data_IF_527281523078
#
_entry.id   IF_527281523078
#
_cell.length_a   1.000
_cell.length_b   1.000
_cell.length_c   1.000
_cell.angle_alpha   90.00
_cell.angle_beta   90.00
_cell.angle_gamma   90.00
#
_symmetry.space_group_name_H-M   'P 1'
#
loop_
_entity.id
_entity.type
_entity.pdbx_description
1 polymer ?
#
# COMPACT_ATOMS: atom_id res chain seq x y z
N UNK A 1 9.78 5.11 10.72
CA UNK A 1 10.07 3.81 10.87
C UNK A 1 8.70 2.68 10.42
N UNK A 2 8.35 1.76 9.37
CA UNK A 2 7.72 1.55 8.81
C UNK A 2 7.43 0.68 9.89
N UNK A 3 5.62 0.65 10.01
CA UNK A 3 4.82 0.06 10.91
C UNK A 3 4.57 -1.60 10.45
N UNK A 4 4.74 -1.92 9.01
CA UNK A 4 5.49 -3.13 8.85
C UNK A 4 6.28 -4.00 8.86
N UNK A 5 7.54 -3.20 8.81
CA UNK A 5 8.88 -3.66 8.97
C UNK A 5 9.12 -4.75 9.42
N UNK A 6 8.76 -4.88 10.91
CA UNK A 6 8.75 -6.09 11.79
C UNK A 6 8.04 -7.50 11.21
N UNK A 7 7.53 -7.52 10.61
CA UNK A 7 6.33 -8.62 9.55
C UNK A 7 7.18 -8.58 8.27
N UNK A 8 7.38 -7.74 7.75
CA UNK A 8 7.87 -8.04 6.08
C UNK A 8 9.34 -8.14 5.97
N UNK A 9 10.09 -7.26 6.67
CA UNK A 9 11.59 -6.48 6.48
C UNK A 9 12.09 -6.01 5.24
N UNK A 10 11.35 -4.70 4.96
CA UNK A 10 11.49 -4.47 3.82
C UNK A 10 13.39 -3.70 3.44
N UNK A 11 13.51 -3.28 5.29
CA UNK A 11 14.84 -2.81 4.59
C UNK A 11 16.07 -3.73 4.62
N UNK A 12 17.21 -2.84 3.44
CA UNK A 12 18.22 -4.20 2.74
C UNK A 12 19.26 -4.25 4.19
N UNK A 13 18.91 -4.87 4.95
CA UNK A 13 19.89 -5.33 5.94
C UNK A 13 20.18 -6.65 5.97
N UNK A 14 21.20 -7.08 6.84
CA UNK A 14 21.85 -8.96 7.07
C UNK A 14 20.09 -9.49 7.33
N UNK A 15 19.94 -10.66 6.81
CA UNK A 15 18.72 -11.47 7.22
C UNK A 15 18.96 -12.77 6.67
N UNK A 16 18.41 -13.09 7.96
CA UNK A 16 18.11 -14.85 8.10
C UNK A 16 17.74 -15.16 6.73
N UNK A 17 17.78 -16.26 6.08
CA UNK A 17 16.94 -17.32 5.16
C UNK A 17 15.37 -17.03 5.83
N UNK A 18 14.90 -17.07 7.06
CA UNK A 18 13.68 -16.94 7.67
C UNK A 18 12.81 -16.07 7.05
N UNK A 19 13.45 -14.92 7.69
CA UNK A 19 13.28 -13.71 7.69
C UNK A 19 12.76 -12.92 6.10
N UNK A 20 13.74 -13.44 5.11
CA UNK A 20 13.80 -12.89 3.80
C UNK A 20 12.91 -13.81 3.28
N UNK A 21 12.52 -14.92 3.18
CA UNK A 21 11.47 -16.17 2.84
C UNK A 21 10.50 -16.38 3.21
N UNK A 22 9.88 -16.31 4.55
CA UNK A 22 9.11 -16.28 5.63
C UNK A 22 7.80 -15.47 5.29
N UNK A 23 8.14 -14.52 4.91
CA UNK A 23 7.63 -13.25 4.25
C UNK A 23 6.64 -13.85 3.49
N UNK A 24 7.29 -14.12 2.15
CA UNK A 24 6.46 -14.88 1.19
C UNK A 24 5.34 -15.33 1.36
N UNK A 25 5.23 -16.57 1.85
CA UNK A 25 4.55 -17.59 2.17
C UNK A 25 3.00 -16.63 2.89
N UNK A 26 3.69 -15.91 3.91
CA UNK A 26 2.65 -15.81 4.67
C UNK A 26 1.84 -14.63 4.58
N UNK A 27 2.39 -13.21 3.57
CA UNK A 27 1.90 -12.07 3.45
C UNK A 27 0.43 -12.38 2.39
N UNK A 28 0.29 -13.46 2.16
CA UNK A 28 -1.18 -13.39 1.16
C UNK A 28 -2.33 -13.67 2.11
N UNK A 29 -1.70 -14.66 2.95
CA UNK A 29 -2.57 -14.70 4.68
C UNK A 29 -2.79 -13.59 5.00
N UNK A 30 -1.88 -12.93 5.53
CA UNK A 30 -2.12 -11.39 6.09
C UNK A 30 -3.09 -10.34 5.68
N UNK A 31 -3.45 -10.29 4.09
CA UNK A 31 -3.90 -9.61 3.25
C UNK A 31 -5.33 -10.06 3.13
N UNK A 32 -5.69 -11.21 3.23
CA UNK A 32 -6.83 -11.61 3.00
C UNK A 32 -7.27 -11.70 4.73
N UNK A 33 -6.78 -11.88 5.69
CA UNK A 33 -7.09 -11.38 7.08
C UNK A 33 -6.63 -10.15 8.08
N UNK A 34 -6.44 -9.26 7.57
CA UNK A 34 -6.16 -8.21 7.93
C UNK A 34 -7.14 -7.40 9.12
N UNK A 35 -8.11 -7.67 8.22
CA UNK A 35 -9.25 -6.84 8.94
C UNK A 35 -10.12 -7.45 10.38
N UNK A 36 -9.83 -8.65 10.03
CA UNK A 36 -10.11 -9.80 11.26
C UNK A 36 -9.82 -9.60 12.33
N UNK A 37 -8.17 -9.51 11.98
CA UNK A 37 -7.42 -9.31 12.95
C UNK A 37 -7.17 -7.81 13.63
N UNK A 38 -7.46 -7.18 13.12
CA UNK A 38 -8.08 -5.99 13.30
C UNK A 38 -9.21 -5.85 14.38
N UNK A 39 -10.09 -6.30 13.88
CA UNK A 39 -11.45 -6.32 14.71
C UNK A 39 -11.48 -6.99 15.91
N UNK A 40 -10.96 -7.89 15.93
CA UNK A 40 -10.30 -8.84 17.11
C UNK A 40 -9.48 -8.34 17.99
N UNK A 41 -8.47 -7.06 17.50
CA UNK A 41 -7.84 -6.48 18.12
C UNK A 41 -8.37 -5.41 19.16
N UNK A 42 -9.26 -4.46 18.35
CA UNK A 42 -10.23 -3.78 19.18
C UNK A 42 -11.37 -3.83 20.20
N UNK A 43 -11.92 -5.94 19.63
CA UNK A 43 -12.30 -5.91 20.65
C UNK A 43 -11.65 -6.13 21.98
N UNK A 44 -10.95 -6.85 21.84
CA UNK A 44 -9.79 -6.87 22.99
C UNK A 44 -9.43 -6.10 23.86
N UNK A 45 -9.19 -5.12 23.46
CA UNK A 45 -8.49 -3.94 23.55
C UNK A 45 -10.36 -3.48 24.34
N UNK A 46 -11.05 -2.92 23.66
CA UNK A 46 -12.31 -3.00 24.38
C UNK A 46 -12.89 -3.37 25.72
N UNK A 47 -12.68 -5.20 25.46
CA UNK A 47 -13.29 -5.87 26.30
C UNK A 47 -11.94 -6.19 27.10
N UNK A 48 -10.87 -7.16 27.28
CA UNK A 48 -10.34 -6.96 28.15
C UNK A 48 -9.05 -5.97 28.77
N UNK A 49 -9.20 -4.80 27.95
CA UNK A 49 -8.12 -3.89 28.72
C UNK A 49 -9.08 -2.64 28.93
N UNK A 50 -10.30 -2.87 29.07
CA UNK A 50 -11.37 -2.20 29.48
C UNK A 50 -11.19 -0.53 28.46
N UNK A 51 -10.65 -0.40 27.25
CA UNK A 51 -10.28 0.95 26.73
C UNK A 51 -11.36 0.96 25.97
N UNK A 52 -12.58 1.31 26.37
CA UNK A 52 -14.10 1.28 25.37
C UNK A 52 -13.86 2.15 24.78
N UNK A 53 -12.70 3.41 24.42
CA UNK A 53 -12.67 4.05 23.13
C UNK A 53 -11.72 3.31 22.72
N UNK A 54 -11.41 1.89 22.07
CA UNK A 54 -10.84 1.05 21.45
C UNK A 54 -12.22 0.80 20.29
N UNK A 55 -13.28 0.81 21.04
CA UNK A 55 -13.83 -0.17 19.70
C UNK A 55 -15.52 1.15 20.01
N UNK A 56 -16.09 1.93 19.03
CA UNK A 56 -16.49 2.96 18.76
C UNK A 56 -18.15 2.25 17.58
N UNK A 57 -18.76 3.34 17.77
CA UNK A 57 -20.58 3.04 17.38
C UNK A 57 -20.08 2.76 15.65
N UNK A 58 -19.05 3.43 15.25
CA UNK A 58 -18.58 3.09 13.62
C UNK A 58 -18.27 1.82 13.33
N UNK A 59 -17.80 1.37 14.33
CA UNK A 59 -17.51 -0.20 14.43
C UNK A 59 -18.25 -0.99 14.10
N UNK A 60 -19.82 -0.70 14.33
CA UNK A 60 -21.09 -1.55 13.81
C UNK A 60 -21.39 -1.19 12.31
N UNK A 61 -21.08 -0.27 11.57
CA UNK A 61 -21.36 -0.32 10.18
C UNK A 61 -20.93 -1.39 9.16
N UNK A 62 -20.02 -2.21 9.36
CA UNK A 62 -20.04 -3.30 8.71
C UNK A 62 -20.59 -4.11 8.64
N UNK A 63 -21.71 -4.56 9.57
CA UNK A 63 -22.39 -4.96 10.20
C UNK A 63 -23.85 -4.30 9.74
N UNK A 64 -23.73 -3.47 8.93
CA UNK A 64 -25.69 -3.44 8.09
C UNK A 64 -25.06 -4.12 7.25
N UNK A 65 -24.23 -4.29 6.03
CA UNK A 65 -25.07 -5.08 5.01
C UNK A 65 -25.37 -6.49 5.65
N UNK A 66 -24.65 -7.34 5.85
CA UNK A 66 -24.60 -8.35 6.85
C UNK A 66 -26.94 -8.77 7.54
N UNK A 67 -26.74 -7.39 7.77
CA UNK A 67 -28.55 -7.19 8.46
C UNK A 67 -29.29 -7.37 6.72
N UNK A 68 -28.72 -6.39 5.96
CA UNK A 68 -29.58 -6.25 4.63
C UNK A 68 -29.54 -7.63 4.10
N UNK A 69 -28.78 -7.90 4.20
CA UNK A 69 -28.08 -9.17 3.68
C UNK A 69 -29.11 -10.66 4.12
N UNK A 70 -29.61 -10.70 5.23
CA UNK A 70 -30.13 -11.80 5.76
C UNK A 70 -31.93 -11.37 5.91
N UNK A 71 -32.47 -9.69 5.66
CA UNK A 71 -33.65 -9.73 6.18
C UNK A 71 -33.69 -9.54 4.41
N UNK A 72 -33.04 -8.59 3.08
CA UNK A 72 -34.20 -8.87 2.13
C UNK A 72 -33.43 -10.45 0.94
N UNK A 73 -32.46 -11.01 1.96
CA UNK A 73 -31.77 -12.25 0.43
C UNK A 73 -32.68 -13.39 0.74
N UNK A 74 -33.70 -13.32 1.94
CA UNK A 74 -34.23 -14.84 2.05
C UNK A 74 -33.13 -15.81 2.17
N UNK A 75 -32.38 -15.87 2.60
CA UNK A 75 -31.14 -16.81 3.29
C UNK A 75 -31.27 -17.25 4.30
N UNK A 76 -30.71 -18.41 4.59
CA UNK A 76 -30.30 -18.72 6.40
C UNK A 76 -29.37 -17.99 7.20
N UNK A 77 -29.75 -17.42 8.60
CA UNK A 77 -28.48 -16.77 8.72
C UNK A 77 -27.29 -17.01 8.73
N UNK A 78 -26.94 -18.60 8.63
CA UNK A 78 -25.46 -19.22 8.39
C UNK A 78 -25.07 -18.51 7.12
N UNK A 79 -25.79 -18.78 6.02
CA UNK A 79 -25.88 -18.40 4.76
C UNK A 79 -24.78 -17.00 4.81
N UNK A 80 -25.90 -16.49 5.37
CA UNK A 80 -25.44 -14.50 5.10
C UNK A 80 -24.28 -14.46 5.73
N UNK A 81 -23.97 -15.08 6.88
CA UNK A 81 -22.49 -14.69 7.76
C UNK A 81 -21.35 -15.34 6.89
N UNK A 82 -21.71 -16.94 6.29
CA UNK A 82 -20.43 -17.47 5.13
C UNK A 82 -20.49 -16.32 4.08
N UNK A 83 -21.51 -15.71 3.23
CA UNK A 83 -21.48 -14.63 2.35
C UNK A 83 -20.94 -13.42 2.65
N UNK A 84 -21.03 -12.77 4.31
CA UNK A 84 -20.43 -11.38 4.53
C UNK A 84 -19.08 -12.28 4.77
N UNK A 85 -18.51 -12.30 5.12
CA UNK A 85 -17.14 -12.90 5.74
C UNK A 85 -16.10 -13.33 4.16
N UNK A 86 -17.04 -14.06 3.24
CA UNK A 86 -16.09 -14.16 2.05
C UNK A 86 -16.26 -12.10 1.40
N UNK A 87 -16.79 -11.59 1.01
CA UNK A 87 -16.93 -10.27 1.00
C UNK A 87 -16.04 -9.63 1.99
N UNK A 88 -15.84 -9.31 3.43
CA UNK A 88 -14.59 -9.03 4.08
C UNK A 88 -13.53 -9.72 3.74
N UNK A 89 -13.68 -10.95 3.76
CA UNK A 89 -11.95 -11.19 2.99
C UNK A 89 -11.75 -10.96 1.77
N UNK A 90 -12.16 -10.73 0.19
CA UNK A 90 -11.77 -10.38 -0.84
C UNK A 90 -11.70 -8.62 -0.64
N UNK A 91 -12.31 -7.92 0.68
CA UNK A 91 -11.85 -6.55 0.67
C UNK A 91 -10.98 -6.17 1.63
N UNK A 92 -10.60 -7.34 2.49
CA UNK A 92 -9.41 -7.35 3.33
C UNK A 92 -8.21 -7.44 2.04
N UNK A 93 -8.07 -8.22 1.20
CA UNK A 93 -7.26 -8.79 0.51
C UNK A 93 -6.64 -7.43 -0.88
N UNK A 94 -8.58 -7.13 -1.49
CA UNK A 94 -8.03 -5.86 -1.93
C UNK A 94 -7.29 -4.59 -1.44
N UNK A 95 -7.88 -4.18 -0.14
CA UNK A 95 -7.32 -3.27 0.55
C UNK A 95 -5.99 -3.58 0.40
N UNK A 96 -5.56 -4.31 1.82
CA UNK A 96 -4.05 -4.78 2.13
C UNK A 96 -3.24 -5.14 1.21
N UNK A 97 -3.31 -5.88 0.14
CA UNK A 97 -2.48 -6.18 -0.86
C UNK A 97 -1.96 -4.62 -1.79
N UNK A 98 -3.42 -3.88 -2.03
CA UNK A 98 -2.90 -1.88 -2.60
C UNK A 98 -2.40 -1.84 -1.70
N UNK A 99 -2.67 -1.55 -0.74
CA UNK A 99 -2.21 -0.40 0.92
C UNK A 99 -1.06 -0.95 0.90
N UNK A 100 -0.57 -2.39 1.18
CA UNK A 100 1.19 -2.69 1.36
C UNK A 100 1.98 -2.81 0.06
N UNK A 101 1.48 -3.14 -0.88
CA UNK A 101 2.25 -3.01 -2.15
C UNK A 101 2.37 -1.78 -2.48
N UNK A 102 1.45 -0.53 -2.58
CA UNK A 102 1.26 0.89 -2.87
C UNK A 102 2.24 1.85 -3.68
N UNK A 103 2.69 1.41 -4.45
CA UNK A 103 4.24 1.74 -4.88
C UNK A 103 5.52 2.82 -4.24
N UNK A 104 5.39 1.70 -2.78
CA UNK A 104 6.75 1.48 -1.88
C UNK A 104 7.40 0.88 -2.36
N UNK A 105 7.11 -0.59 -2.43
CA UNK A 105 8.09 -1.64 -2.37
C UNK A 105 8.27 -2.46 -3.73
N UNK A 106 9.73 -2.05 -3.96
CA UNK A 106 10.66 -2.17 -4.86
C UNK A 106 12.01 -1.75 -5.23
N UNK A 107 12.90 -3.01 -5.68
CA UNK A 107 14.58 -3.13 -4.91
C UNK A 107 14.71 -1.67 -5.68
N UNK A 108 14.06 -1.14 -6.98
CA UNK A 108 14.58 0.58 -7.31
C UNK A 108 14.22 1.42 -7.05
N UNK A 109 13.12 1.25 -5.68
CA UNK A 109 12.87 2.63 -4.90
C UNK A 109 13.59 2.31 -3.51
N UNK A 110 13.99 3.94 -3.39
CA UNK A 110 14.96 3.85 -2.02
C UNK A 110 13.73 3.37 -0.51
N UNK A 111 14.92 2.84 -0.23
CA UNK A 111 14.52 2.33 1.19
C UNK A 111 15.50 2.84 2.54
N UNK A 112 15.19 2.79 3.61
CA UNK A 112 16.20 2.99 4.28
C UNK A 112 17.24 2.45 4.58
N UNK A 113 18.63 2.73 4.84
CA UNK A 113 19.58 1.83 4.20
C UNK A 113 20.28 2.15 2.54
N UNK A 114 19.60 2.27 2.18
CA UNK A 114 20.40 2.62 0.54
C UNK A 114 20.76 3.83 0.48
N UNK A 115 21.68 3.97 -0.66
CA UNK A 115 22.58 5.08 -0.81
C UNK A 115 21.77 6.23 -1.21
N UNK A 116 21.61 7.28 -0.04
CA UNK A 116 20.52 8.83 -0.69
C UNK A 116 20.84 9.40 -2.16
N UNK A 117 20.24 9.91 -2.67
CA UNK A 117 20.60 11.01 -3.72
C UNK A 117 21.57 12.00 -2.88
N UNK A 118 22.29 12.82 -3.63
CA UNK A 118 23.15 13.58 -3.44
C UNK A 118 22.62 15.26 -2.67
N UNK A 119 21.43 15.78 -3.83
CA UNK A 119 20.65 16.14 -3.65
C UNK A 119 19.64 15.95 -2.19
N UNK A 120 19.51 17.16 -1.72
CA UNK A 120 18.70 17.01 -0.52
C UNK A 120 17.27 17.70 -0.76
N UNK A 121 17.16 17.83 -1.52
CA UNK A 121 15.48 18.67 -1.69
C UNK A 121 14.45 17.63 -1.70
N UNK A 122 13.49 17.92 -0.79
CA UNK A 122 12.84 16.94 -0.39
C UNK A 122 11.88 16.63 -0.99
N UNK A 123 11.05 16.83 -2.49
CA UNK A 123 10.63 17.01 -3.78
C UNK A 123 11.12 15.41 -3.91
N UNK A 124 12.67 15.82 -4.33
CA UNK A 124 13.30 14.86 -5.25
C UNK A 124 13.80 13.32 -4.36
N UNK A 125 13.74 13.84 -2.79
CA UNK A 125 13.40 12.39 -2.15
C UNK A 125 12.42 11.93 -1.82
N UNK A 126 10.75 12.69 -2.48
CA UNK A 126 10.02 11.81 -1.85
C UNK A 126 10.04 10.96 -3.54
N UNK A 127 10.72 11.58 -4.39
CA UNK A 127 10.14 10.68 -6.18
C UNK A 127 10.93 9.71 -5.84
N UNK A 128 12.22 9.11 -5.10
CA UNK A 128 12.74 8.14 -5.14
C UNK A 128 12.70 7.30 -4.57
N UNK A 129 11.59 7.79 -3.08
CA UNK A 129 10.69 7.05 -2.33
C UNK A 129 9.31 6.27 -2.88
N UNK A 130 9.16 6.70 -4.00
CA UNK A 130 7.95 6.41 -4.89
C UNK A 130 8.20 5.83 -6.15
N UNK A 131 6.94 4.85 -7.16
CA UNK A 131 6.92 4.87 -8.23
C UNK A 131 5.41 5.26 -8.50
N UNK A 132 5.16 5.47 -9.43
CA UNK A 132 3.50 5.24 -10.22
C UNK A 132 3.40 4.47 -10.85
N UNK A 133 2.21 3.71 -11.12
CA UNK A 133 1.55 2.57 -12.05
C UNK A 133 0.88 2.66 -13.28
N UNK A 134 1.75 2.32 -14.35
CA UNK A 134 1.31 2.47 -15.79
C UNK A 134 -0.09 1.67 -15.70
N UNK A 135 -0.66 0.97 -15.39
CA UNK A 135 -2.10 0.37 -15.45
C UNK A 135 -3.21 1.03 -14.68
N UNK A 136 -2.59 2.17 -14.00
CA UNK A 136 -3.59 3.11 -12.93
C UNK A 136 -3.58 4.44 -13.20
N UNK A 137 -2.49 4.84 -14.22
CA UNK A 137 -2.77 6.07 -14.66
C UNK A 137 -3.92 6.22 -15.57
N UNK A 138 -3.87 7.52 -15.61
CA UNK A 138 -5.18 8.12 -16.48
C UNK A 138 -7.18 7.21 -16.21
N UNK A 139 -7.15 6.28 -15.32
CA UNK A 139 -8.19 5.85 -14.79
C UNK A 139 -8.69 6.36 -13.45
N UNK A 140 -9.29 7.50 -13.29
CA UNK A 140 -9.71 8.05 -12.10
C UNK A 140 -10.32 7.02 -10.63
N UNK A 141 -11.09 6.00 -11.58
CA UNK A 141 -11.82 5.17 -10.78
C UNK A 141 -10.85 4.42 -10.37
N UNK A 142 -9.69 3.75 -10.98
CA UNK A 142 -8.42 3.04 -10.29
C UNK A 142 -7.69 4.03 -9.85
N UNK A 143 -7.49 5.22 -9.65
CA UNK A 143 -6.62 5.93 -8.99
C UNK A 143 -7.30 6.18 -7.77
N UNK A 144 -8.50 6.12 -7.45
CA UNK A 144 -9.39 6.56 -6.33
C UNK A 144 -9.36 5.24 -5.63
N UNK A 145 -9.90 3.96 -6.10
CA UNK A 145 -9.75 2.97 -5.70
C UNK A 145 -8.88 1.98 -5.02
N UNK A 146 -7.49 2.79 -6.21
CA UNK A 146 -6.19 1.78 -5.75
C UNK A 146 -5.02 2.64 -5.44
N UNK A 147 -5.39 4.10 -4.56
CA UNK A 147 -4.72 4.39 -4.88
C UNK A 147 -3.05 4.98 -5.86
N UNK A 148 -4.36 5.42 -6.81
CA UNK A 148 -3.10 6.25 -8.16
C UNK A 148 -2.20 7.00 -7.77
N UNK A 149 -1.73 8.21 -8.45
CA UNK A 149 -1.51 8.97 -8.37
C UNK A 149 -0.48 9.61 -7.74
N UNK A 150 0.32 8.46 -7.52
CA UNK A 150 1.14 7.71 -5.97
C UNK A 150 2.07 9.28 -5.76
N UNK A 151 3.32 9.45 -6.83
CA UNK A 151 4.21 10.55 -7.06
C UNK A 151 3.59 12.07 -6.39
N UNK A 152 2.26 12.87 -7.38
CA UNK A 152 1.64 13.81 -6.66
C UNK A 152 0.70 13.26 -5.25
N UNK A 153 0.16 12.10 -4.55
CA UNK A 153 -0.29 12.15 -3.32
C UNK A 153 0.68 12.24 -2.46
N UNK A 154 1.90 11.82 -2.55
CA UNK A 154 2.87 12.53 -1.86
C UNK A 154 3.30 13.67 -1.54
N UNK A 155 3.50 14.56 -2.74
CA UNK A 155 3.37 15.55 -3.06
C UNK A 155 2.78 16.49 -2.24
N UNK A 156 1.15 16.18 -2.28
CA UNK A 156 0.01 16.99 -1.86
C UNK A 156 -1.02 16.41 -1.25
N UNK A 157 -0.16 16.03 -0.47
CA UNK A 157 -1.17 14.90 1.09
C UNK A 157 -2.48 15.45 1.84
N UNK A 158 -2.61 16.49 1.19
CA UNK A 158 -3.70 17.44 1.76
C UNK A 158 -4.70 17.53 0.63
N UNK A 159 -4.43 17.29 -0.36
CA UNK A 159 -5.25 17.67 -1.93
C UNK A 159 -6.03 16.02 -1.75
N UNK A 160 -7.63 15.96 -1.93
CA UNK A 160 -8.30 14.81 -2.55
C UNK A 160 -7.55 14.25 -3.79
N UNK A 161 -7.13 12.92 -3.80
CA UNK A 161 -6.99 12.35 -4.34
C UNK A 161 -7.73 12.94 -6.08
N UNK A 162 -9.00 12.80 -6.35
CA UNK A 162 -9.80 12.96 -7.01
C UNK A 162 -9.74 14.49 -7.49
N UNK A 163 -8.58 14.98 -7.10
CA UNK A 163 -8.34 17.00 -7.81
C UNK A 163 -6.89 16.96 -8.04
N UNK A 164 -5.68 15.31 -8.20
CA UNK A 164 -4.59 15.77 -8.52
C UNK A 164 -3.82 15.62 -9.69
N UNK A 165 -5.09 15.12 -10.42
CA UNK A 165 -4.98 15.14 -11.85
C UNK A 165 -4.48 16.19 -12.42
N UNK A 166 -5.20 17.09 -11.91
CA UNK A 166 -5.07 19.09 -12.23
C UNK A 166 -3.68 19.45 -11.93
N UNK A 167 -2.98 19.40 -11.22
CA UNK A 167 -1.28 19.55 -10.65
C UNK A 167 -0.68 19.00 -11.92
N UNK A 168 -0.99 17.67 -12.34
CA UNK A 168 0.52 16.96 -13.35
C UNK A 168 0.93 18.09 -14.13
N UNK A 169 0.01 19.49 -15.23
CA UNK A 169 0.70 20.29 -16.26
C UNK A 169 1.76 20.93 -15.29
N UNK A 170 1.82 21.46 -13.79
CA UNK A 170 2.33 22.28 -13.55
C UNK A 170 3.98 21.14 -12.48
N UNK A 171 3.29 19.97 -12.68
CA UNK A 171 3.87 19.04 -12.23
C UNK A 171 5.02 18.82 -12.80
N UNK A 172 4.97 18.77 -14.00
CA UNK A 172 5.69 18.36 -15.29
C UNK A 172 6.45 19.24 -15.45
N UNK A 173 6.48 20.87 -15.64
CA UNK A 173 7.14 21.73 -15.60
C UNK A 173 8.18 21.87 -14.46
N UNK A 174 7.95 21.54 -13.35
CA UNK A 174 8.71 21.69 -11.96
C UNK A 174 9.84 20.43 -12.21
N UNK A 175 9.07 19.03 -12.78
CA UNK A 175 10.35 18.06 -13.03
C UNK A 175 10.91 18.23 -13.74
N UNK A 176 10.97 19.57 -14.63
CA UNK A 176 11.87 19.88 -16.37
C UNK A 176 12.63 20.54 -15.48
N UNK A 177 12.70 21.82 -14.56
CA UNK A 177 13.43 22.46 -14.24
C UNK A 177 14.44 21.46 -13.55
N UNK A 178 14.15 20.57 -12.87
CA UNK A 178 15.24 19.73 -11.98
C UNK A 178 15.65 18.48 -13.11
N UNK A 179 15.55 18.30 -14.15
CA UNK A 179 15.84 17.17 -15.52
C UNK A 179 15.64 16.20 -14.48
N UNK A 180 14.34 15.64 -14.15
CA UNK A 180 13.97 14.47 -13.31
C UNK A 180 12.78 14.32 -14.00
N UNK A 181 12.34 12.82 -14.01
CA UNK A 181 10.95 12.34 -14.74
C UNK A 181 10.32 11.21 -13.48
N UNK A 182 8.78 11.27 -13.72
CA UNK A 182 8.22 9.95 -12.22
C UNK A 182 8.65 8.55 -13.37
N UNK A 183 8.95 8.51 -11.67
CA UNK A 183 9.56 6.34 -12.43
C UNK A 183 7.80 5.97 -12.65
N UNK A 184 7.20 5.17 -13.68
CA UNK A 184 6.42 4.16 -13.77
C UNK A 184 6.86 2.78 -13.36
N UNK A 185 6.09 1.90 -13.22
CA UNK A 185 6.48 0.68 -13.22
C UNK A 185 5.01 -0.41 -13.08
N UNK A 186 5.10 -1.16 -13.59
CA UNK A 186 3.53 -1.83 -14.41
C UNK A 186 3.30 -2.53 -12.56
N UNK A 187 1.76 -3.00 -12.66
CA UNK A 187 1.42 -3.58 -11.43
C UNK A 187 1.87 -4.83 -11.03
N UNK A 188 2.43 -5.57 -11.95
CA UNK A 188 2.46 -6.86 -11.80
C UNK A 188 4.14 -7.21 -11.39
N UNK A 189 4.79 -6.03 -12.02
CA UNK A 189 6.61 -5.67 -11.45
C UNK A 189 6.43 -4.94 -9.98
N UNK A 190 5.46 -4.42 -9.40
CA UNK A 190 5.24 -3.88 -7.83
C UNK A 190 5.00 -5.11 -7.28
N UNK A 191 4.25 -5.63 -7.78
CA UNK A 191 3.53 -6.88 -6.66
C UNK A 191 5.29 -8.02 -6.61
N UNK A 192 5.84 -8.23 -7.64
CA UNK A 192 7.22 -9.00 -7.76
C UNK A 192 7.87 -8.30 -7.10
N UNK A 193 8.26 -6.91 -7.39
CA UNK A 193 9.10 -6.03 -6.53
C UNK A 193 9.28 -6.71 -4.78
N UNK A 194 8.14 -6.01 -4.64
CA UNK A 194 7.84 -6.24 -2.63
C UNK A 194 8.23 -7.35 -2.48
N UNK A 195 8.49 -8.64 -3.25
CA UNK A 195 8.42 -10.04 -2.51
C UNK A 195 10.07 -9.91 -3.12
N UNK A 196 10.77 -9.33 -4.18
CA UNK A 196 12.34 -8.86 -4.37
C UNK A 196 12.90 -8.15 -3.01
N UNK A 197 11.94 -7.23 -2.76
CA UNK A 197 12.32 -6.31 -1.49
C UNK A 197 12.76 -6.86 -0.23
N UNK A 198 11.63 -7.36 -0.46
CA UNK A 198 11.86 -8.83 1.47
C UNK A 198 13.08 -9.79 1.46
N UNK A 199 13.34 -9.73 0.38
CA UNK A 199 14.45 -11.22 0.21
C UNK A 199 15.76 -10.29 0.22
N UNK A 200 15.94 -8.75 -0.51
CA UNK A 200 17.10 -7.94 -0.42
C UNK A 200 18.01 -7.84 1.02
N UNK A 201 19.03 -7.78 0.75
CA UNK A 201 19.93 -8.11 2.28
C UNK A 201 21.04 -7.01 2.17
N UNK A 202 21.33 -6.23 0.70
CA UNK A 202 22.48 -5.73 0.92
C UNK A 202 21.62 -4.03 0.24
N UNK A 203 22.29 -2.96 0.43
CA UNK A 203 21.57 -1.56 0.18
C UNK A 203 22.01 -1.53 -1.36
N UNK A 204 21.35 -0.61 -2.30
CA UNK A 204 21.69 0.02 -3.13
C UNK A 204 22.70 0.55 -3.19
N UNK A 205 24.06 0.67 -3.88
CA UNK A 205 25.12 1.27 -3.54
C UNK A 205 24.73 2.77 -4.72
N UNK A 206 23.99 2.62 -5.09
CA UNK A 206 23.39 3.16 -6.14
C UNK A 206 22.27 4.39 -5.83
N UNK A 207 21.84 6.00 -5.42
CA UNK A 207 20.48 6.00 -5.29
C UNK A 207 19.65 5.92 -6.49
N UNK A 208 18.64 5.97 -6.10
CA UNK A 208 17.37 5.32 -7.40
C UNK A 208 17.40 6.89 -8.84
N UNK A 209 17.58 5.81 -9.91
CA UNK A 209 17.75 6.82 -11.22
C UNK A 209 15.95 7.42 -11.25
N UNK A 210 16.60 8.42 -11.34
CA UNK A 210 15.33 9.50 -12.18
C UNK A 210 15.46 9.60 -13.64
N UNK A 211 16.76 9.27 -14.03
CA UNK A 211 16.69 9.32 -15.73
C UNK A 211 16.72 7.73 -16.21
N UNK A 212 15.19 7.59 -16.12
CA UNK A 212 14.86 6.08 -17.03
C UNK A 212 13.69 6.50 -17.15
N UNK A 213 13.14 6.52 -18.13
CA UNK A 213 12.36 5.62 -18.81
C UNK A 213 12.84 5.72 -20.69
N UNK A 214 14.06 4.48 -20.17
CA UNK A 214 14.19 4.26 -21.53
C UNK A 214 12.34 3.73 -22.65
N UNK A 215 12.15 4.29 -22.50
CA UNK A 215 10.61 3.60 -23.86
C UNK A 215 11.22 2.46 -24.36
N UNK A 216 10.52 1.59 -23.99
CA UNK A 216 10.03 0.29 -24.64
C UNK A 216 8.78 0.12 -25.28
#
# INVERSE_FOLDING_TARGET
MNFFEPWFGYYPVTKTFTTKYLPWLYSPFVWVFLFHVTLVSRLKDAILNNDARSFSKADLIPYILPLVMYFFGNQTVTNTIVMWNVVVLCGSFIFTAVGINAAHHHPEIFHDGDTPRKETEWGLNQLDAVADRNEINGSHFLILTSYGDHALHHMFPTLDHGLLKHLYPVFHKTLKQFNVNIRFISQIEMVKGQFLQMARSKPNPNPPSTETNKQK
#
